data_IF_890621031380
#
_entry.id   IF_890621031380
#
_cell.length_a   1.000
_cell.length_b   1.000
_cell.length_c   1.000
_cell.angle_alpha   90.00
_cell.angle_beta   90.00
_cell.angle_gamma   90.00
#
_symmetry.space_group_name_H-M   'P 1'
#
loop_
_entity.id
_entity.type
_entity.pdbx_description
1 polymer ?
#
# COMPACT_ATOMS: atom_id res chain seq x y z
N UNK A 1 16.77 -23.05 -10.32
CA UNK A 1 15.91 -23.17 -11.63
C UNK A 1 15.20 -21.47 -10.97
N UNK A 2 15.44 -20.73 -11.74
CA UNK A 2 15.05 -19.09 -11.88
C UNK A 2 13.77 -19.01 -11.72
N UNK A 3 12.59 -18.76 -11.09
CA UNK A 3 11.29 -19.16 -11.60
C UNK A 3 10.27 -19.96 -10.78
N UNK A 4 10.68 -20.54 -9.58
CA UNK A 4 9.94 -21.24 -8.76
C UNK A 4 9.18 -20.37 -7.55
N UNK A 5 8.03 -20.50 -7.06
CA UNK A 5 7.63 -19.51 -6.50
C UNK A 5 7.89 -20.48 -4.85
N UNK A 6 8.58 -19.87 -4.25
CA UNK A 6 8.59 -20.69 -2.21
C UNK A 6 7.72 -21.39 -2.31
N UNK A 7 7.42 -22.21 -2.15
CA UNK A 7 6.20 -22.74 -0.81
C UNK A 7 6.11 -21.51 -0.02
N UNK A 8 4.64 -21.40 0.24
CA UNK A 8 4.40 -20.22 0.90
C UNK A 8 4.48 -20.58 2.75
N UNK A 9 4.51 -20.47 3.67
CA UNK A 9 5.39 -20.83 5.26
C UNK A 9 4.66 -19.73 6.01
N UNK A 10 3.43 -20.06 6.25
CA UNK A 10 2.67 -18.96 7.74
C UNK A 10 3.72 -18.49 8.61
N UNK A 11 3.97 -17.47 9.25
CA UNK A 11 3.92 -16.85 10.29
C UNK A 11 3.82 -18.02 11.75
N UNK A 12 3.97 -17.63 13.20
CA UNK A 12 4.12 -18.71 14.23
C UNK A 12 4.27 -17.02 15.25
N UNK A 13 3.01 -17.37 16.06
CA UNK A 13 2.98 -15.97 17.36
C UNK A 13 2.59 -17.24 18.16
N UNK A 14 3.61 -17.80 19.41
CA UNK A 14 3.49 -19.07 20.11
C UNK A 14 3.01 -20.08 19.38
N UNK A 15 1.98 -20.77 19.70
CA UNK A 15 1.46 -22.16 18.92
C UNK A 15 0.55 -22.19 17.74
N UNK A 16 0.01 -20.78 17.40
CA UNK A 16 -0.81 -20.49 16.57
C UNK A 16 -0.01 -20.21 15.26
N UNK A 17 -0.43 -20.77 14.11
CA UNK A 17 -0.07 -19.73 12.62
C UNK A 17 -0.12 -18.24 12.34
N UNK A 18 0.23 -17.94 11.86
CA UNK A 18 -0.24 -15.98 11.38
C UNK A 18 -0.53 -15.73 10.03
N UNK A 19 -1.20 -15.58 9.84
CA UNK A 19 -0.54 -14.19 8.38
C UNK A 19 -0.68 -13.09 8.28
N UNK A 20 0.80 -12.24 7.63
CA UNK A 20 0.95 -11.41 7.55
C UNK A 20 -0.23 -10.42 6.89
N UNK A 21 -0.46 -9.50 7.17
CA UNK A 21 -0.79 -8.55 6.06
C UNK A 21 -1.09 -7.30 6.58
N UNK A 22 -0.31 -6.50 5.20
CA UNK A 22 0.59 -5.05 5.40
C UNK A 22 -1.21 -4.63 4.41
N UNK A 23 -0.86 -2.98 5.24
CA UNK A 23 -2.10 -2.30 4.04
C UNK A 23 -0.53 -1.09 3.42
N UNK A 24 -0.64 -0.53 2.79
CA UNK A 24 0.48 0.40 2.26
C UNK A 24 -0.44 2.27 2.47
N UNK A 25 -1.47 2.02 2.56
CA UNK A 25 -1.98 3.05 2.80
C UNK A 25 -1.89 3.92 4.42
N UNK A 26 -1.33 2.99 5.08
CA UNK A 26 -1.16 3.86 6.34
C UNK A 26 -0.27 3.40 6.96
N UNK A 27 0.75 4.76 7.60
CA UNK A 27 1.69 4.50 8.37
C UNK A 27 1.39 5.05 9.94
N UNK A 28 2.30 4.23 11.02
CA UNK A 28 1.97 4.76 12.79
C UNK A 28 2.40 5.96 12.63
N UNK A 29 1.57 6.72 13.39
CA UNK A 29 1.89 8.05 13.68
C UNK A 29 2.98 8.23 14.22
N UNK A 30 3.87 7.24 15.03
CA UNK A 30 4.88 7.37 15.56
C UNK A 30 6.17 7.51 14.71
N UNK A 31 5.88 6.91 13.66
CA UNK A 31 7.08 6.92 12.62
C UNK A 31 6.56 7.61 11.63
N UNK A 32 5.65 8.87 11.28
CA UNK A 32 6.09 9.54 10.24
C UNK A 32 6.74 10.58 9.94
N UNK A 33 8.30 10.48 10.94
CA UNK A 33 9.25 11.31 10.85
C UNK A 33 9.38 12.72 10.62
N UNK A 34 8.31 13.16 11.08
CA UNK A 34 7.79 14.47 10.66
C UNK A 34 6.71 15.48 9.65
N UNK A 35 6.71 13.98 8.97
CA UNK A 35 5.46 14.24 7.52
C UNK A 35 4.68 14.94 7.93
N UNK A 36 3.94 16.02 6.79
CA UNK A 36 2.43 16.00 7.25
C UNK A 36 1.55 14.93 6.78
N UNK A 37 0.60 14.52 7.10
CA UNK A 37 -0.81 13.45 7.45
C UNK A 37 -1.57 14.13 6.04
N UNK A 38 -1.74 13.86 4.67
CA UNK A 38 -2.45 13.79 3.51
C UNK A 38 -3.62 13.43 3.32
N UNK A 39 -4.46 13.79 2.43
CA UNK A 39 -6.09 13.30 2.26
C UNK A 39 -5.58 12.17 1.27
N UNK A 40 -6.80 10.94 0.77
CA UNK A 40 -6.86 9.91 0.47
C UNK A 40 -6.95 10.79 -0.88
N UNK A 41 -6.58 10.23 -1.74
CA UNK A 41 -7.21 10.95 -3.44
C UNK A 41 -8.62 10.05 -3.47
N UNK A 42 -9.23 10.62 -4.75
CA UNK A 42 -10.92 9.71 -4.88
C UNK A 42 -10.79 8.78 -5.58
N UNK A 43 -9.57 8.76 -6.51
CA UNK A 43 -9.21 7.57 -6.95
C UNK A 43 -8.59 6.46 -6.19
N UNK A 44 -8.15 6.35 -5.57
CA UNK A 44 -7.69 5.67 -4.05
C UNK A 44 -8.90 5.30 -3.31
N UNK A 45 -9.78 6.21 -2.81
CA UNK A 45 -10.84 6.19 -1.53
C UNK A 45 -12.14 6.72 -2.46
N UNK A 46 -12.80 6.33 -3.10
CA UNK A 46 -14.05 7.09 -4.00
C UNK A 46 -14.95 6.90 -2.64
N UNK A 47 -14.94 5.71 -2.25
CA UNK A 47 -16.53 5.55 -1.06
C UNK A 47 -16.09 5.79 0.61
N UNK A 48 -15.05 6.77 0.84
CA UNK A 48 -14.50 7.38 2.45
C UNK A 48 -14.08 5.95 2.89
N UNK A 49 -13.76 4.60 2.48
CA UNK A 49 -13.34 3.66 3.43
C UNK A 49 -12.40 3.90 3.97
N UNK A 50 -11.37 4.11 3.31
CA UNK A 50 -9.96 3.94 3.75
C UNK A 50 -10.33 5.49 5.04
N UNK A 51 -10.72 6.31 4.44
CA UNK A 51 -10.82 7.38 5.40
C UNK A 51 -11.46 7.46 6.97
N UNK A 52 -12.50 6.52 6.85
CA UNK A 52 -13.45 5.88 7.55
C UNK A 52 -12.22 4.84 8.88
N UNK A 53 -11.48 4.31 8.02
CA UNK A 53 -10.57 3.62 8.61
C UNK A 53 -9.42 3.85 9.59
N UNK A 54 -9.37 5.61 8.97
CA UNK A 54 -8.07 6.23 9.93
C UNK A 54 -8.65 6.66 11.69
N UNK A 55 -7.57 5.49 12.25
CA UNK A 55 -7.98 6.07 14.19
C UNK A 55 -6.75 6.62 14.29
N UNK A 56 -6.60 7.19 15.45
CA UNK A 56 -5.53 8.00 16.31
C UNK A 56 -4.42 7.82 15.66
N UNK A 57 -3.92 6.43 15.81
CA UNK A 57 -2.60 5.43 15.91
C UNK A 57 -1.90 5.65 13.90
N UNK A 58 -3.22 5.79 13.14
CA UNK A 58 -2.37 5.49 11.63
C UNK A 58 -2.52 7.37 10.83
N UNK A 59 -1.85 7.56 10.02
CA UNK A 59 -1.59 8.41 9.00
C UNK A 59 -1.47 8.32 7.88
N UNK A 60 -2.09 9.06 6.81
CA UNK A 60 -1.54 8.72 5.41
C UNK A 60 -0.71 9.81 5.23
N UNK A 61 -0.12 9.58 4.40
CA UNK A 61 1.39 10.61 4.56
C UNK A 61 1.90 10.16 2.91
N UNK A 62 2.80 11.14 2.33
CA UNK A 62 3.39 10.99 0.81
C UNK A 62 3.69 9.80 0.44
N UNK A 63 4.53 9.07 0.95
CA UNK A 63 4.79 7.54 0.88
C UNK A 63 3.88 6.42 0.85
N UNK A 64 2.74 7.01 1.58
CA UNK A 64 1.73 5.81 1.16
C UNK A 64 0.88 6.14 -0.16
N UNK A 65 1.43 7.04 -0.87
CA UNK A 65 0.27 7.16 -1.81
C UNK A 65 0.84 6.05 -3.44
N UNK A 66 -0.04 5.17 -3.51
CA UNK A 66 0.32 4.30 -4.80
C UNK A 66 0.06 4.77 -6.17
N UNK A 67 0.80 5.00 -6.90
CA UNK A 67 0.63 5.06 -8.40
C UNK A 67 0.27 4.61 -9.30
N UNK A 68 -0.59 4.88 -10.08
CA UNK A 68 -0.40 3.33 -11.08
C UNK A 68 -0.59 3.86 -12.75
N UNK A 69 1.08 3.48 -13.59
CA UNK A 69 1.30 3.87 -14.43
C UNK A 69 1.18 3.07 -15.65
N UNK A 70 0.56 3.23 -16.60
CA UNK A 70 0.96 2.74 -17.84
C UNK A 70 1.78 2.89 -18.96
N UNK A 71 2.24 1.64 -19.43
CA UNK A 71 3.46 1.99 -20.45
C UNK A 71 2.69 1.55 -21.38
N UNK A 72 2.97 3.28 -22.41
CA UNK A 72 1.58 3.31 -23.63
C UNK A 72 2.71 3.29 -24.42
N UNK A 73 2.97 2.05 -26.12
CA UNK A 73 3.76 2.22 -26.72
C UNK A 73 3.45 3.38 -27.33
N UNK A 74 4.05 4.47 -28.10
CA UNK A 74 4.18 5.19 -28.84
C UNK A 74 4.07 4.37 -30.74
N UNK A 75 2.83 3.81 -30.95
CA UNK A 75 2.90 3.71 -32.11
C UNK A 75 3.62 4.65 -33.57
N UNK A 76 5.30 3.82 -33.74
CA UNK A 76 6.07 4.85 -34.21
C UNK A 76 5.69 4.54 -35.64
N UNK A 77 4.99 5.66 -36.22
CA UNK A 77 4.02 5.73 -37.30
C UNK A 77 4.76 7.34 -37.62
N UNK A 78 6.24 7.20 -38.52
CA UNK A 78 6.13 8.00 -39.37
C UNK A 78 4.91 7.81 -40.77
N UNK A 79 4.49 9.11 -40.64
CA UNK A 79 3.71 9.44 -42.47
C UNK A 79 3.73 10.83 -42.22
#
# INVERSE_FOLDING_TARGET
>A
MQGELEAWTPGRFGQFNTIDISNRYFTRRGDMNGEAPIQFSRAVDPENILTKALSNDFVHIQENVVEYYEAVEKDNRIK
#
